data_IF_631405109848
#
_entry.id   IF_631405109848
#
_cell.length_a   1.000
_cell.length_b   1.000
_cell.length_c   1.000
_cell.angle_alpha   90.00
_cell.angle_beta   90.00
_cell.angle_gamma   90.00
#
_symmetry.space_group_name_H-M   'P 1'
#
loop_
_entity.id
_entity.type
_entity.pdbx_description
1 polymer ?
#
# COMPACT_ATOMS: atom_id res chain seq x y z
N UNK A 1 -7.55 19.57 -12.23
CA UNK A 1 -7.17 18.53 -12.89
C UNK A 1 -8.18 17.51 -12.88
N UNK A 2 -7.60 15.88 -13.54
CA UNK A 2 -8.73 14.95 -13.08
C UNK A 2 -8.56 14.42 -11.51
N UNK A 3 -9.38 13.88 -11.02
CA UNK A 3 -9.42 13.32 -9.80
C UNK A 3 -8.28 12.17 -9.40
N UNK A 4 -7.83 12.29 -8.44
CA UNK A 4 -6.95 11.11 -8.29
C UNK A 4 -7.47 9.46 -8.83
N UNK A 5 -8.19 9.00 -8.30
CA UNK A 5 -8.88 7.73 -8.60
C UNK A 5 -9.17 7.46 -9.83
N UNK A 6 -9.37 8.96 -10.78
CA UNK A 6 -9.63 8.51 -12.41
C UNK A 6 -8.23 8.34 -12.94
N UNK A 7 -7.17 9.27 -12.64
CA UNK A 7 -5.79 8.50 -13.34
C UNK A 7 -4.92 7.76 -12.75
N UNK A 8 -5.29 7.00 -12.01
CA UNK A 8 -4.74 5.48 -11.19
C UNK A 8 -5.86 4.55 -11.53
N UNK A 9 -4.91 3.16 -12.30
CA UNK A 9 -5.16 1.92 -11.97
C UNK A 9 -6.12 1.30 -10.39
N UNK A 10 -7.24 1.05 -10.02
CA UNK A 10 -7.99 0.24 -9.04
C UNK A 10 -7.62 -0.86 -8.49
N UNK A 11 -7.40 -1.43 -6.98
CA UNK A 11 -6.88 -2.20 -6.99
C UNK A 11 -8.53 -3.29 -6.79
N UNK A 12 -9.61 -2.60 -7.48
CA UNK A 12 -10.68 -3.62 -7.69
C UNK A 12 -10.55 -4.36 -8.93
N UNK A 13 -10.19 -4.11 -9.70
CA UNK A 13 -9.73 -4.57 -11.41
C UNK A 13 -8.41 -5.32 -11.07
N UNK A 14 -8.16 -5.58 -10.29
CA UNK A 14 -6.70 -6.49 -10.03
C UNK A 14 -7.33 -7.77 -10.28
N UNK A 15 -6.83 -8.12 -11.95
CA UNK A 15 -6.96 -9.96 -11.21
C UNK A 15 -6.93 -10.64 -10.20
N UNK A 16 -7.56 -11.57 -9.49
CA UNK A 16 -7.16 -12.41 -9.06
C UNK A 16 -8.17 -13.92 -9.40
N UNK A 17 -7.37 -14.72 -9.65
CA UNK A 17 -7.61 -16.29 -10.23
C UNK A 17 -7.41 -17.32 -9.34
N UNK A 18 -7.55 -18.59 -9.88
CA UNK A 18 -7.48 -19.83 -8.82
C UNK A 18 -5.49 -19.59 -8.89
N UNK A 19 -5.00 -19.43 -9.74
CA UNK A 19 -3.22 -19.30 -9.71
C UNK A 19 -3.11 -18.18 -9.32
N UNK A 20 -3.46 -16.98 -8.99
CA UNK A 20 -3.37 -16.23 -7.70
C UNK A 20 -3.52 -14.87 -8.32
N UNK A 21 -3.30 -13.42 -7.69
CA UNK A 21 -3.12 -12.31 -7.60
C UNK A 21 -2.10 -12.00 -8.98
N UNK A 22 -2.48 -10.94 -10.10
CA UNK A 22 -1.73 -10.85 -11.37
C UNK A 22 -0.71 -9.80 -10.69
N UNK A 23 0.36 -10.17 -11.17
CA UNK A 23 1.97 -9.14 -10.53
C UNK A 23 1.64 -7.70 -11.13
N UNK A 24 1.75 -7.74 -12.92
CA UNK A 24 1.46 -6.24 -13.04
C UNK A 24 0.68 -5.82 -13.03
N UNK A 25 -0.41 -5.62 -13.06
CA UNK A 25 -1.93 -5.16 -12.59
C UNK A 25 -1.85 -5.23 -11.03
N UNK A 26 -0.98 -5.78 -10.27
CA UNK A 26 -1.20 -4.64 -8.60
C UNK A 26 0.08 -3.95 -8.45
N UNK A 27 0.97 -4.13 -9.48
CA UNK A 27 2.28 -3.00 -9.43
C UNK A 27 2.13 -1.86 -9.80
N UNK A 28 1.21 -1.92 -11.17
CA UNK A 28 0.19 -0.27 -11.47
C UNK A 28 -0.78 0.12 -10.92
N UNK A 29 -1.34 -0.44 -10.25
CA UNK A 29 -2.35 -0.12 -8.91
C UNK A 29 -1.88 0.70 -7.90
N UNK A 30 -0.34 -0.13 -7.03
CA UNK A 30 0.89 -0.01 -6.43
C UNK A 30 1.34 1.32 -6.39
N UNK A 31 1.62 1.80 -7.78
CA UNK A 31 2.39 2.86 -8.31
C UNK A 31 1.11 3.73 -8.43
N UNK A 32 -0.34 3.95 -8.47
CA UNK A 32 -1.61 4.30 -8.45
C UNK A 32 -1.92 5.34 -7.11
N UNK A 33 -1.14 4.47 -5.89
CA UNK A 33 -1.23 4.45 -4.80
C UNK A 33 -0.17 5.63 -4.36
N UNK A 34 1.31 5.30 -4.69
CA UNK A 34 2.45 6.45 -4.66
C UNK A 34 1.97 8.00 -5.11
N UNK A 35 1.19 7.69 -6.12
CA UNK A 35 0.79 9.11 -6.62
C UNK A 35 -0.21 10.11 -5.36
N UNK A 36 -1.34 9.29 -4.78
CA UNK A 36 -1.84 9.69 -3.76
C UNK A 36 -1.08 10.53 -2.67
N UNK A 37 0.45 10.10 -2.02
CA UNK A 37 1.14 10.57 -1.54
C UNK A 37 2.15 11.55 -2.11
N UNK A 38 2.29 11.44 -2.81
CA UNK A 38 2.72 12.77 -3.99
C UNK A 38 1.96 13.99 -3.88
N UNK A 39 0.76 13.97 -3.87
CA UNK A 39 -0.25 14.93 -3.90
C UNK A 39 0.00 16.17 -2.25
N UNK A 40 0.35 15.15 -1.81
CA UNK A 40 0.91 15.43 0.12
C UNK A 40 2.05 16.33 0.50
N UNK A 41 2.78 16.26 -0.95
CA UNK A 41 4.14 17.74 -0.90
C UNK A 41 4.95 17.75 0.36
N UNK A 42 4.80 16.58 1.08
CA UNK A 42 5.64 16.65 2.76
C UNK A 42 6.92 15.67 2.21
N UNK A 43 7.74 16.49 2.83
CA UNK A 43 9.60 15.45 3.11
C UNK A 43 9.13 14.14 3.41
N UNK A 44 7.99 13.58 4.63
CA UNK A 44 7.87 12.49 4.94
C UNK A 44 7.38 11.77 3.97
N UNK A 45 6.56 12.15 3.35
CA UNK A 45 6.17 11.34 1.96
C UNK A 45 6.84 11.53 1.08
N UNK A 46 7.57 12.11 0.17
CA UNK A 46 8.44 11.90 -0.33
C UNK A 46 9.69 11.04 0.29
N UNK A 47 9.95 10.80 1.21
CA UNK A 47 11.06 9.20 1.41
C UNK A 47 10.43 8.58 1.48
N UNK A 48 8.95 8.11 2.12
CA UNK A 48 7.59 6.73 2.07
C UNK A 48 8.16 6.46 0.11
N UNK A 49 7.94 7.55 -0.51
CA UNK A 49 7.33 7.10 -1.55
C UNK A 49 8.89 6.82 -2.69
N UNK A 50 10.02 7.34 -2.11
CA UNK A 50 11.58 6.47 -2.45
C UNK A 50 10.96 5.71 -2.00
N UNK A 51 11.33 4.73 -0.80
CA UNK A 51 11.30 3.49 -0.76
C UNK A 51 10.29 2.80 -1.16
N UNK A 52 8.93 2.93 -1.44
CA UNK A 52 7.49 1.91 -2.30
C UNK A 52 8.35 1.80 -3.89
N UNK A 53 9.04 3.07 -3.93
CA UNK A 53 9.32 2.80 -5.95
C UNK A 53 10.42 1.85 -5.95
N UNK A 54 11.69 1.72 -4.88
CA UNK A 54 12.58 0.79 -4.38
C UNK A 54 11.83 -0.57 -4.48
N UNK A 55 11.17 -0.54 -3.96
CA UNK A 55 10.81 -2.12 -3.66
C UNK A 55 9.86 -2.80 -5.07
N UNK A 56 8.94 -1.71 -5.24
CA UNK A 56 8.42 -2.28 -6.88
C UNK A 56 9.52 -2.37 -7.72
N UNK A 57 10.54 -1.85 -7.72
CA UNK A 57 11.80 -1.56 -8.53
C UNK A 57 12.44 -3.51 -8.43
N UNK A 58 12.18 -3.64 -7.06
CA UNK A 58 13.03 -4.98 -7.30
C UNK A 58 11.86 -6.09 -7.59
N UNK A 59 10.59 -6.39 -7.01
CA UNK A 59 9.63 -6.71 -7.99
C UNK A 59 9.67 -6.84 -9.32
N UNK A 60 9.78 -5.79 -9.93
CA UNK A 60 9.66 -6.00 -11.13
C UNK A 60 10.86 -6.17 -12.13
N UNK A 61 12.31 -6.56 -11.09
CA UNK A 61 13.25 -6.61 -11.57
C UNK A 61 13.21 -8.00 -11.57
N UNK A 62 12.79 -9.13 -10.62
CA UNK A 62 12.66 -10.49 -10.67
C UNK A 62 11.76 -10.60 -11.65
N UNK A 63 10.32 -10.76 -11.92
CA UNK A 63 9.69 -10.40 -12.70
C UNK A 63 10.12 -10.90 -14.13
N UNK A 64 11.11 -9.52 -14.77
CA UNK A 64 11.75 -9.90 -15.99
C UNK A 64 13.30 -11.09 -15.83
N UNK A 65 13.12 -11.34 -14.78
CA UNK A 65 14.46 -12.19 -14.93
C UNK A 65 13.57 -13.59 -14.73
N UNK A 66 12.05 -13.88 -13.95
CA UNK A 66 11.95 -14.70 -14.41
C UNK A 66 10.15 -15.18 -14.63
N UNK A 67 10.11 -14.82 -16.14
CA UNK A 67 8.67 -13.82 -16.79
C UNK A 67 7.52 -15.31 -15.97
N UNK A 68 7.88 -16.68 -16.70
CA UNK A 68 7.44 -17.82 -16.58
C UNK A 68 6.73 -18.03 -15.37
N UNK A 69 7.42 -17.11 -13.94
CA UNK A 69 7.31 -17.56 -12.92
C UNK A 69 6.75 -16.80 -11.94
N UNK A 70 6.43 -15.48 -12.37
CA UNK A 70 6.35 -13.97 -11.63
C UNK A 70 4.89 -13.61 -11.99
N UNK A 71 3.94 -14.09 -12.85
CA UNK A 71 2.94 -13.69 -13.23
C UNK A 71 1.95 -13.31 -12.20
N UNK A 72 1.76 -14.07 -11.27
CA UNK A 72 0.93 -14.30 -10.02
C UNK A 72 2.02 -13.40 -8.66
N UNK A 73 1.70 -13.20 -7.99
CA UNK A 73 2.33 -12.76 -6.52
C UNK A 73 2.49 -14.36 -5.46
N UNK A 74 1.80 -15.23 -5.88
CA UNK A 74 2.19 -16.12 -5.33
C UNK A 74 3.38 -17.07 -5.76
N UNK A 75 3.17 -16.53 -7.32
CA UNK A 75 4.26 -17.89 -8.01
C UNK A 75 5.64 -16.25 -7.83
N UNK A 76 5.43 -15.16 -7.92
CA UNK A 76 6.44 -14.47 -7.54
C UNK A 76 7.50 -14.59 -6.29
N UNK A 77 6.70 -15.15 -5.17
CA UNK A 77 7.26 -15.58 -4.17
C UNK A 77 7.65 -17.04 -4.06
N UNK A 78 6.80 -17.88 -4.57
CA UNK A 78 7.53 -18.56 -5.04
C UNK A 78 9.00 -19.44 -5.90
N UNK A 79 8.61 -18.38 -6.62
CA UNK A 79 10.13 -18.61 -7.65
C UNK A 79 11.29 -17.78 -7.17
N UNK A 80 11.03 -16.35 -5.92
CA UNK A 80 12.08 -15.78 -5.24
C UNK A 80 12.94 -16.75 -4.02
N UNK A 81 11.85 -18.00 -3.92
CA UNK A 81 12.74 -19.05 -2.44
C UNK A 81 13.05 -19.63 -3.10
N UNK A 82 12.83 -20.50 -4.45
CA UNK A 82 13.41 -21.09 -5.48
C UNK A 82 14.85 -20.82 -5.87
N UNK A 83 15.20 -19.39 -5.76
CA UNK A 83 16.29 -18.65 -6.47
C UNK A 83 17.08 -18.20 -5.36
N UNK A 84 16.35 -18.39 -4.14
CA UNK A 84 17.41 -17.56 -2.81
C UNK A 84 17.37 -16.13 -3.00
N UNK A 85 16.24 -15.79 -3.39
CA UNK A 85 16.26 -13.92 -3.54
C UNK A 85 15.89 -13.25 -2.45
N UNK A 86 16.68 -13.18 -1.53
CA UNK A 86 15.83 -12.39 -0.43
C UNK A 86 15.51 -10.76 -0.36
N UNK A 87 16.19 -10.11 -1.83
CA UNK A 87 15.91 -8.81 -1.80
C UNK A 87 14.23 -8.48 -2.38
N UNK A 88 13.95 -9.31 -3.25
CA UNK A 88 12.72 -9.22 -3.52
C UNK A 88 11.63 -9.84 -2.26
N UNK A 89 11.62 -10.86 -1.67
CA UNK A 89 10.97 -11.35 -0.54
C UNK A 89 11.14 -10.18 0.34
N UNK A 90 11.66 -9.36 0.94
CA UNK A 90 11.98 -8.45 2.26
C UNK A 90 11.39 -6.89 1.58
N UNK A 91 11.17 -7.02 0.37
CA UNK A 91 10.78 -5.93 -0.64
C UNK A 91 9.31 -6.72 -0.72
N UNK A 92 8.90 -7.03 -1.08
CA UNK A 92 7.30 -7.22 -1.50
C UNK A 92 6.79 -7.73 0.17
N UNK A 93 7.38 -8.12 1.33
CA UNK A 93 6.82 -7.87 2.49
C UNK A 93 6.61 -6.42 3.19
N UNK A 94 7.32 -6.03 2.48
CA UNK A 94 7.96 -4.69 2.91
C UNK A 94 6.33 -3.42 2.33
N UNK A 95 6.16 -3.61 1.39
CA UNK A 95 4.79 -3.21 0.18
C UNK A 95 4.12 -3.84 0.63
N UNK A 96 3.46 -5.16 0.89
CA UNK A 96 2.28 -5.86 1.33
C UNK A 96 1.82 -5.04 3.03
N UNK A 97 2.89 -5.42 3.78
CA UNK A 97 2.83 -4.30 5.27
C UNK A 97 2.73 -2.81 5.35
N UNK A 98 3.34 -2.36 4.42
CA UNK A 98 2.58 -0.78 4.32
C UNK A 98 1.60 -0.51 3.59
N UNK A 99 1.19 -0.65 2.77
CA UNK A 99 0.11 -1.13 2.06
C UNK A 99 -1.81 -1.73 2.99
N UNK A 100 -0.97 -2.69 4.01
CA UNK A 100 -2.26 -2.98 4.77
C UNK A 100 -2.59 -2.13 5.95
N UNK A 101 -1.64 -1.45 6.28
CA UNK A 101 -1.49 -0.11 7.05
C UNK A 101 -1.97 0.75 6.71
N UNK A 102 -1.98 1.49 5.51
CA UNK A 102 -2.28 2.64 4.29
C UNK A 102 -3.81 2.40 4.59
N UNK A 103 -4.27 0.95 3.81
CA UNK A 103 -4.99 0.92 4.01
C UNK A 103 -6.38 0.52 4.78
N UNK A 104 -5.74 0.18 6.32
CA UNK A 104 -6.66 0.15 7.11
C UNK A 104 -6.83 1.23 7.76
N UNK A 105 -5.63 2.61 7.65
CA UNK A 105 -5.47 3.95 8.02
C UNK A 105 -6.79 4.65 7.58
N UNK A 106 -6.65 4.35 6.38
CA UNK A 106 -7.64 5.33 5.48
C UNK A 106 -9.56 4.35 5.25
N UNK A 107 -9.32 3.38 5.06
CA UNK A 107 -10.87 2.61 5.61
C UNK A 107 -11.63 3.24 6.58
N UNK A 108 -10.35 3.24 7.66
CA UNK A 108 -11.02 3.97 8.98
C UNK A 108 -11.03 5.31 9.07
N UNK A 109 -10.43 6.14 8.55
CA UNK A 109 -10.56 7.64 7.76
C UNK A 109 -12.11 7.93 7.41
N UNK A 110 -12.62 6.88 6.25
CA UNK A 110 -13.54 7.09 5.63
C UNK A 110 -14.83 6.69 6.40
N UNK A 111 -14.70 5.62 7.04
CA UNK A 111 -16.17 4.92 7.96
C UNK A 111 -16.13 5.88 9.60
N UNK A 112 -15.09 6.62 9.74
CA UNK A 112 -14.97 7.27 11.22
C UNK A 112 -15.31 9.05 10.49
N UNK A 113 -15.87 10.02 10.73
CA UNK A 113 -15.96 10.60 9.46
C UNK A 113 -15.42 12.12 10.64
N UNK A 114 -15.98 11.67 11.75
CA UNK A 114 -15.94 12.50 13.04
C UNK A 114 -14.00 12.74 13.27
N UNK A 115 -13.70 11.99 13.27
CA UNK A 115 -11.98 11.38 13.72
C UNK A 115 -11.13 12.34 12.82
N UNK A 116 -9.93 12.70 12.93
CA UNK A 116 -9.18 13.46 12.35
C UNK A 116 -7.93 12.40 11.67
N UNK A 117 -7.45 12.61 10.77
CA UNK A 117 -6.58 11.88 10.07
C UNK A 117 -5.46 10.94 10.99
N UNK A 118 -4.83 12.01 11.35
CA UNK A 118 -3.92 11.38 12.41
C UNK A 118 -4.38 10.37 13.24
N UNK A 119 -5.70 10.49 14.47
CA UNK A 119 -6.03 9.30 14.86
C UNK A 119 -6.43 8.04 13.92
N UNK A 120 -6.89 7.88 12.72
CA UNK A 120 -6.97 7.24 12.14
C UNK A 120 -5.78 6.46 11.72
N UNK A 121 -4.30 7.25 11.41
CA UNK A 121 -3.22 6.77 10.93
C UNK A 121 -2.36 6.24 12.03
N UNK A 122 -2.83 7.16 13.61
CA UNK A 122 -1.80 6.23 14.50
C UNK A 122 -2.80 4.78 14.79
N UNK A 123 -4.15 4.52 14.99
CA UNK A 123 -5.57 3.45 14.81
C UNK A 123 -4.46 1.97 14.13
N UNK A 124 -4.26 2.81 12.85
CA UNK A 124 -3.87 1.62 11.92
C UNK A 124 -2.37 1.23 12.29
N UNK A 125 -1.53 2.18 12.56
CA UNK A 125 -0.12 2.27 13.21
C UNK A 125 0.15 1.46 14.54
N UNK A 126 -0.73 1.72 15.05
CA UNK A 126 -0.66 0.39 16.47
C UNK A 126 -1.07 -0.88 16.19
N UNK A 127 -2.16 -0.86 15.52
CA UNK A 127 -2.87 -1.99 15.10
C UNK A 127 -1.70 -3.10 14.34
N UNK A 128 -1.15 -2.46 12.95
CA UNK A 128 -0.91 -3.25 12.00
C UNK A 128 1.03 -2.82 11.94
N UNK A 129 1.75 -2.25 12.19
CA UNK A 129 3.48 -1.89 12.22
C UNK A 129 3.70 -2.44 13.75
N UNK A 130 2.80 -1.65 14.89
CA UNK A 130 3.95 -1.19 16.25
C UNK A 130 3.84 -2.77 16.96
N UNK A 131 3.93 -3.83 16.65
CA UNK A 131 4.29 -5.16 16.67
C UNK A 131 5.31 -5.56 16.48
N UNK A 132 5.90 -5.10 15.29
CA UNK A 132 7.28 -4.93 14.66
C UNK A 132 8.24 -3.96 14.70
N UNK A 133 8.04 -3.33 15.84
CA UNK A 133 8.64 -2.04 15.68
C UNK A 133 8.89 -2.02 17.36
N UNK A 134 10.38 -1.86 17.32
CA UNK A 134 11.11 -1.74 19.16
C UNK A 134 10.28 -0.27 19.49
N UNK A 135 10.54 -0.04 20.79
CA UNK A 135 9.62 1.06 21.95
C UNK A 135 9.84 2.72 21.34
N UNK A 136 11.38 2.56 20.91
CA UNK A 136 11.82 4.44 20.27
C UNK A 136 11.71 3.57 18.53
N UNK A 137 11.38 2.85 18.12
CA UNK A 137 10.72 2.83 16.48
C UNK A 137 9.35 3.48 16.48
N UNK A 138 8.60 3.10 17.50
CA UNK A 138 7.03 3.58 18.06
C UNK A 138 6.89 4.93 17.89
N UNK A 139 7.63 5.44 18.55
CA UNK A 139 7.78 7.08 19.60
C UNK A 139 8.12 7.60 17.78
N UNK A 140 9.22 7.63 17.70
CA UNK A 140 9.82 8.10 16.55
C UNK A 140 8.04 8.23 15.24
N UNK A 141 7.78 7.13 14.81
CA UNK A 141 6.83 6.87 13.92
C UNK A 141 5.49 7.82 14.37
N UNK A 142 4.95 7.33 15.68
CA UNK A 142 3.76 8.34 16.21
C UNK A 142 4.33 10.01 16.37
N UNK A 143 5.79 10.39 16.52
CA UNK A 143 6.00 11.75 16.12
C UNK A 143 5.87 12.43 14.22
N UNK A 144 6.62 11.25 13.59
CA UNK A 144 6.24 11.13 12.13
C UNK A 144 4.62 11.92 11.56
N UNK A 145 3.79 10.86 12.29
CA UNK A 145 2.50 10.81 12.17
C UNK A 145 1.72 12.13 12.15
N UNK A 146 2.31 12.82 13.21
CA UNK A 146 1.82 14.64 13.71
C UNK A 146 1.80 15.26 12.33
N UNK A 147 3.12 14.96 11.23
CA UNK A 147 3.05 15.51 10.34
C UNK A 147 2.12 15.17 9.12
N UNK A 148 1.33 14.52 9.29
CA UNK A 148 -0.10 14.04 8.15
C UNK A 148 -0.85 15.25 7.93
N UNK A 149 -1.45 15.69 6.99
CA UNK A 149 -2.13 16.67 7.66
C UNK A 149 -3.48 16.36 7.89
N UNK A 150 -4.18 17.78 7.85
CA UNK A 150 -5.54 17.62 8.66
C UNK A 150 -6.35 16.76 7.84
N UNK A 151 -7.38 15.94 8.26
CA UNK A 151 -8.15 15.50 7.66
C UNK A 151 -9.20 16.40 6.24
N UNK A 152 -9.24 17.24 6.63
CA UNK A 152 -10.12 18.39 5.36
C UNK A 152 -8.88 18.80 4.47
N UNK A 153 -7.33 18.70 4.61
CA UNK A 153 -6.47 19.36 3.68
C UNK A 153 -6.51 17.89 3.35
N UNK A 154 -6.56 16.81 3.33
CA UNK A 154 -5.86 15.87 2.85
C UNK A 154 -6.90 14.86 2.03
N UNK A 155 -8.30 15.05 2.32
CA UNK A 155 -9.41 14.94 1.16
C UNK A 155 -9.94 15.62 0.51
N UNK A 156 -9.37 17.01 0.48
CA UNK A 156 -9.83 18.46 -0.60
C UNK A 156 -8.36 17.92 -1.16
N UNK A 157 -7.28 17.54 -1.55
CA UNK A 157 -6.08 17.48 -2.09
C UNK A 157 -6.13 16.65 -3.18
N UNK A 158 -6.69 15.59 -2.90
CA UNK A 158 -6.94 14.19 -3.12
C UNK A 158 -8.23 14.51 -4.15
N UNK A 159 -8.96 15.14 -4.32
CA UNK A 159 -10.50 15.39 -4.16
C UNK A 159 -9.78 16.23 -6.05
N UNK A 160 -9.01 17.00 -6.07
CA UNK A 160 -8.97 17.85 -7.17
C UNK A 160 -9.72 18.61 -7.42
N UNK A 161 -10.90 19.26 -6.91
CA UNK A 161 -12.47 19.71 -7.25
C UNK A 161 -13.31 18.72 -7.38
N UNK A 162 -12.82 17.35 -7.56
CA UNK A 162 -14.02 16.09 -7.56
C UNK A 162 -14.50 16.31 -6.11
N UNK A 163 -15.81 15.86 -6.94
CA UNK A 163 -17.08 15.35 -5.93
C UNK A 163 -16.76 14.01 -4.70
N UNK A 164 -16.93 14.95 -3.52
CA UNK A 164 -16.32 14.02 -2.68
C UNK A 164 -16.56 12.47 -2.33
N UNK A 165 -18.02 12.26 -2.36
CA UNK A 165 -19.18 10.90 -2.40
C UNK A 165 -18.28 10.30 -3.40
N UNK A 166 -17.64 10.47 -4.56
CA UNK A 166 -17.52 10.10 -5.58
C UNK A 166 -15.56 9.44 -5.41
N UNK A 167 -14.75 10.09 -4.59
CA UNK A 167 -13.31 9.85 -4.23
C UNK A 167 -14.06 9.38 -3.11
N UNK A 168 -14.82 9.18 -2.28
CA UNK A 168 -14.57 8.18 -0.53
C UNK A 168 -15.37 6.73 -1.37
N UNK A 169 -15.89 6.67 -2.13
CA UNK A 169 -16.75 5.33 -2.81
C UNK A 169 -15.34 4.60 -3.75
N UNK A 170 -14.98 5.48 -4.63
CA UNK A 170 -13.52 5.05 -5.26
C UNK A 170 -12.55 4.62 -5.12
N UNK A 171 -12.32 5.34 -3.42
CA UNK A 171 -11.15 5.26 -2.82
C UNK A 171 -11.55 3.76 -1.67
N UNK A 172 -12.54 4.04 -1.09
CA UNK A 172 -12.94 2.76 -0.26
C UNK A 172 -13.18 1.31 -1.24
N UNK A 173 -13.62 1.46 -2.06
CA UNK A 173 -14.08 0.15 -3.01
C UNK A 173 -12.23 -0.33 -3.03
N UNK A 174 -11.43 0.49 -3.86
CA UNK A 174 -10.11 0.17 -3.88
C UNK A 174 -9.08 -0.03 -2.77
N UNK A 175 -9.62 0.58 -1.50
CA UNK A 175 -8.23 0.06 -0.14
C UNK A 175 -9.26 -1.65 0.37
N UNK A 176 -10.31 -1.75 -0.01
CA UNK A 176 -11.18 -2.93 0.44
C UNK A 176 -10.68 -3.61 -0.17
N UNK A 177 -10.57 -4.17 -1.66
CA UNK A 177 -9.85 -4.70 -3.11
C UNK A 177 -8.32 -5.01 -2.30
N UNK A 178 -7.53 -3.73 -2.38
CA UNK A 178 -5.88 -3.88 -1.86
C UNK A 178 -6.28 -4.79 0.25
N UNK A 179 -6.95 -4.87 0.54
CA UNK A 179 -6.94 -5.30 1.76
C UNK A 179 -7.54 -7.09 1.44
N UNK A 180 -8.11 -7.45 0.71
CA UNK A 180 -8.28 -8.90 0.06
C UNK A 180 -6.90 -9.15 -0.45
N UNK A 181 -6.31 -8.58 -1.21
CA UNK A 181 -5.24 -9.13 -1.45
C UNK A 181 -3.95 -9.00 -0.97
N UNK A 182 -4.07 -8.08 0.29
CA UNK A 182 -3.02 -8.12 1.40
C UNK A 182 -3.02 -9.44 1.89
N UNK A 183 -4.41 -9.48 2.69
CA UNK A 183 -4.16 -10.76 3.53
C UNK A 183 -4.54 -12.09 3.19
N UNK A 184 -4.25 -12.15 1.59
CA UNK A 184 -3.99 -13.23 1.21
C UNK A 184 -2.71 -13.38 0.95
N UNK A 185 -1.98 -12.32 0.43
CA UNK A 185 -0.57 -12.87 0.00
C UNK A 185 0.35 -12.72 1.41
N UNK A 186 0.05 -11.93 2.88
CA UNK A 186 1.18 -11.80 3.25
C UNK A 186 0.88 -12.97 4.25
N UNK A 187 0.15 -13.91 4.84
CA UNK A 187 0.75 -15.41 5.27
C UNK A 187 1.76 -16.17 4.43
N UNK A 188 1.51 -16.25 2.82
CA UNK A 188 2.32 -17.10 2.38
C UNK A 188 3.74 -16.38 2.53
N UNK A 189 4.22 -14.56 2.07
CA UNK A 189 5.39 -14.05 2.66
C UNK A 189 5.90 -14.60 4.08
N UNK A 190 4.88 -14.40 5.06
CA UNK A 190 5.37 -15.07 6.38
C UNK A 190 5.95 -16.17 6.56
N UNK A 191 5.54 -17.52 5.74
CA UNK A 191 5.59 -18.51 5.73
C UNK A 191 6.90 -18.66 4.79
N UNK A 192 7.16 -17.77 3.88
CA UNK A 192 8.29 -17.67 3.02
C UNK A 192 9.82 -17.78 3.51
N UNK A 193 9.69 -16.42 4.65
CA UNK A 193 10.41 -16.32 5.43
C UNK A 193 10.63 -16.75 6.46
N UNK A 194 11.61 -17.40 6.81
CA UNK A 194 11.98 -18.30 8.50
C UNK A 194 11.91 -17.21 9.51
#
# INVERSE_FOLDING_TARGET
>A
MSPWYETVKSFDVVPITEDGVDTEAYLEATVGLTKMFELLESQIFGFVNGKIRRDIGAVRAHMQTYPGRSSTLEGLISSAVMQEDPEVLISLQKLIRGQYFTSSSLLRAIHDPNDELYTSFQRGYDEVMAPYHTFWVRTTISVGLRAIPTRDTFFTMIADDGPMDSLHGALQKSLEALQVIVLRIQPILDASGR
#
